data_IF_120949141945
#
_entry.id   IF_120949141945
#
_cell.length_a   1.000
_cell.length_b   1.000
_cell.length_c   1.000
_cell.angle_alpha   90.00
_cell.angle_beta   90.00
_cell.angle_gamma   90.00
#
_symmetry.space_group_name_H-M   'P 1'
#
loop_
_entity.id
_entity.type
_entity.pdbx_description
1 polymer ?
#
# COMPACT_ATOMS: atom_id res chain seq x y z
N UNK A 1 -28.94 8.82 -39.39
CA UNK A 1 -29.49 10.25 -38.83
C UNK A 1 -28.52 10.04 -37.34
N UNK A 2 -27.70 9.88 -36.74
CA UNK A 2 -26.53 11.25 -36.36
C UNK A 2 -27.28 12.55 -35.45
N UNK A 3 -27.33 12.59 -34.57
CA UNK A 3 -26.06 13.27 -34.27
C UNK A 3 -25.76 13.21 -32.63
N UNK A 4 -24.52 12.25 -32.36
CA UNK A 4 -24.09 11.89 -30.85
C UNK A 4 -23.58 14.03 -30.67
N UNK A 5 -24.21 14.28 -29.21
CA UNK A 5 -23.64 15.57 -28.68
C UNK A 5 -23.93 15.65 -26.87
N UNK A 6 -23.04 14.56 -26.74
CA UNK A 6 -22.66 14.74 -25.28
C UNK A 6 -21.13 15.78 -25.39
N UNK A 7 -21.07 16.66 -25.14
CA UNK A 7 -19.83 17.24 -25.21
C UNK A 7 -19.98 18.25 -23.60
N UNK A 8 -19.27 17.23 -22.84
CA UNK A 8 -18.39 17.74 -21.73
C UNK A 8 -17.95 19.26 -21.51
N UNK A 9 -18.75 19.91 -20.85
CA UNK A 9 -18.74 20.93 -20.66
C UNK A 9 -17.03 21.13 -20.17
N UNK A 10 -16.10 21.15 -20.36
CA UNK A 10 -14.83 21.50 -19.45
C UNK A 10 -14.35 22.75 -19.00
N UNK A 11 -15.56 23.33 -19.23
CA UNK A 11 -15.69 25.13 -18.83
C UNK A 11 -16.27 25.78 -17.61
N UNK A 12 -16.73 24.63 -16.58
CA UNK A 12 -17.13 25.36 -15.37
C UNK A 12 -16.10 24.95 -14.54
N UNK A 13 -14.78 25.56 -14.12
CA UNK A 13 -14.30 26.34 -13.20
C UNK A 13 -15.10 26.76 -12.22
N UNK A 14 -14.94 26.74 -11.08
CA UNK A 14 -15.84 27.33 -10.09
C UNK A 14 -15.08 28.90 -10.26
N UNK A 15 -15.78 30.00 -10.16
CA UNK A 15 -15.43 31.30 -10.18
C UNK A 15 -14.93 31.53 -8.79
N UNK A 16 -13.15 32.21 -9.09
CA UNK A 16 -12.11 32.20 -8.37
C UNK A 16 -11.36 31.24 -8.16
N UNK A 17 -11.41 29.87 -8.27
CA UNK A 17 -9.88 29.11 -7.96
C UNK A 17 -9.22 29.07 -9.44
N UNK A 18 -7.97 28.94 -8.87
CA UNK A 18 -7.24 28.30 -10.09
C UNK A 18 -7.29 26.93 -10.35
N UNK A 19 -7.46 26.19 -12.07
CA UNK A 19 -7.54 24.61 -11.83
C UNK A 19 -5.98 24.17 -11.07
N UNK A 20 -5.11 24.75 -10.36
CA UNK A 20 -4.20 24.30 -9.68
C UNK A 20 -5.00 23.66 -8.30
N UNK A 21 -5.90 24.58 -7.74
CA UNK A 21 -6.51 24.64 -6.57
C UNK A 21 -7.59 23.70 -6.65
N UNK A 22 -8.60 23.64 -7.80
CA UNK A 22 -9.78 22.57 -7.93
C UNK A 22 -9.02 21.27 -8.24
N UNK A 23 -8.12 21.01 -8.93
CA UNK A 23 -6.66 19.97 -8.98
C UNK A 23 -6.70 19.54 -7.43
N UNK A 24 -5.77 20.34 -6.43
CA UNK A 24 -5.81 20.01 -4.93
C UNK A 24 -6.49 19.44 -4.45
N UNK A 25 -8.20 20.24 -4.38
CA UNK A 25 -9.51 19.68 -3.72
C UNK A 25 -9.90 18.60 -4.32
N UNK A 26 -10.09 18.23 -5.43
CA UNK A 26 -10.36 16.93 -6.69
C UNK A 26 -9.53 16.07 -5.75
N UNK A 27 -8.38 16.13 -5.69
CA UNK A 27 -7.19 15.08 -4.84
C UNK A 27 -7.34 15.07 -3.34
N UNK A 28 -8.11 16.26 -2.79
CA UNK A 28 -8.29 15.66 -1.14
C UNK A 28 -9.93 15.30 -0.99
N UNK A 29 -10.64 15.67 -1.86
CA UNK A 29 -11.66 14.95 -2.36
C UNK A 29 -11.88 13.38 -2.25
N UNK A 30 -11.02 12.90 -3.12
CA UNK A 30 -11.07 11.56 -3.71
C UNK A 30 -10.41 11.09 -2.50
N UNK A 31 -9.20 11.32 -1.51
CA UNK A 31 -8.84 10.93 -1.22
C UNK A 31 -9.27 10.69 0.26
N UNK A 32 -10.17 11.50 0.75
CA UNK A 32 -10.79 11.92 1.53
C UNK A 32 -12.16 10.69 1.63
N UNK A 33 -12.58 10.38 0.53
CA UNK A 33 -13.92 9.93 0.03
C UNK A 33 -13.66 8.18 0.17
N UNK A 34 -12.35 7.80 -0.78
CA UNK A 34 -12.11 6.54 -1.28
C UNK A 34 -11.36 6.49 0.23
N UNK A 35 -10.25 6.62 0.85
CA UNK A 35 -9.67 6.36 1.92
C UNK A 35 -10.23 6.42 3.11
N UNK A 36 -11.46 7.59 3.15
CA UNK A 36 -12.59 7.18 4.17
C UNK A 36 -12.71 5.82 4.21
N UNK A 37 -12.96 5.42 6.05
CA UNK A 37 -13.72 4.67 6.07
C UNK A 37 -12.93 3.12 6.39
N UNK A 38 -11.44 3.17 6.11
CA UNK A 38 -10.85 2.21 5.71
C UNK A 38 -10.77 1.52 7.07
N UNK A 39 -10.77 -0.55 6.50
CA UNK A 39 -10.86 -1.42 7.67
C UNK A 39 -9.43 -1.52 8.10
N UNK A 40 -8.96 -0.84 9.12
CA UNK A 40 -7.44 -1.05 9.98
C UNK A 40 -7.38 -1.80 10.78
N UNK A 41 -7.00 -2.78 10.85
CA UNK A 41 -6.83 -4.24 11.56
C UNK A 41 -5.72 -4.87 11.37
N UNK A 42 -5.25 -5.03 12.62
CA UNK A 42 -4.58 -6.50 12.86
C UNK A 42 -5.02 -7.58 13.16
N UNK A 43 -4.20 -8.28 12.21
CA UNK A 43 -3.93 -10.20 12.27
C UNK A 43 -3.19 -10.53 12.43
N UNK A 44 -3.18 -11.90 13.30
CA UNK A 44 -2.07 -12.89 13.97
C UNK A 44 -1.94 -13.56 12.63
N UNK A 45 -0.75 -13.69 12.61
CA UNK A 45 0.56 -14.33 11.59
C UNK A 45 1.08 -15.70 12.38
N UNK A 46 1.60 -15.15 13.26
CA UNK A 46 2.48 -16.00 14.15
C UNK A 46 1.81 -15.48 15.66
N UNK A 47 2.40 -16.43 16.36
CA UNK A 47 1.86 -16.41 18.57
C UNK A 47 2.16 -14.38 18.68
N UNK A 48 3.46 -14.06 18.05
CA UNK A 48 4.57 -13.03 18.22
C UNK A 48 4.18 -11.91 17.42
N UNK A 49 3.28 -12.04 16.02
CA UNK A 49 3.65 -10.91 14.84
C UNK A 49 2.12 -10.92 14.39
N UNK A 50 2.27 -9.57 14.45
CA UNK A 50 0.75 -8.69 13.92
C UNK A 50 0.92 -8.14 12.63
N UNK A 51 0.24 -8.49 11.86
CA UNK A 51 0.18 -7.94 10.20
C UNK A 51 -0.72 -6.85 10.02
N UNK A 52 -0.88 -5.57 10.14
CA UNK A 52 -1.91 -4.63 9.89
C UNK A 52 -2.20 -4.66 8.10
N UNK A 53 -3.73 -4.75 8.53
CA UNK A 53 -4.23 -4.87 6.98
C UNK A 53 -5.14 -3.51 6.89
N UNK A 54 -5.03 -3.40 5.87
CA UNK A 54 -5.58 -1.73 5.34
C UNK A 54 -6.20 -2.34 4.11
N UNK A 55 -7.70 -1.99 4.17
CA UNK A 55 -8.74 -2.85 3.57
C UNK A 55 -10.21 -1.82 2.90
N UNK A 56 -10.30 -2.05 2.11
CA UNK A 56 -11.89 -2.02 1.92
C UNK A 56 -12.66 -2.73 0.40
N UNK A 57 -13.90 -3.13 0.39
CA UNK A 57 -13.75 -4.05 -0.70
C UNK A 57 -14.37 -3.70 -1.64
N UNK A 58 -14.39 -3.55 -2.94
CA UNK A 58 -14.36 -3.00 -4.41
C UNK A 58 -14.03 -1.42 -3.82
N UNK A 59 -12.76 -1.31 -3.36
CA UNK A 59 -12.13 0.32 -3.47
C UNK A 59 -10.73 0.01 -3.66
N UNK A 60 -10.56 -0.21 -5.31
CA UNK A 60 -9.37 -0.23 -5.72
C UNK A 60 -8.00 1.15 -5.55
N UNK A 61 -8.85 2.01 -4.72
CA UNK A 61 -7.73 3.34 -4.64
C UNK A 61 -6.93 2.73 -3.13
N UNK A 62 -7.30 1.59 -2.20
CA UNK A 62 -7.01 0.86 -1.40
C UNK A 62 -5.36 1.06 -1.41
N UNK A 63 -4.39 0.81 -2.81
CA UNK A 63 -3.35 0.31 -3.09
C UNK A 63 -2.73 1.56 -3.21
N UNK A 64 -3.24 3.17 -3.35
CA UNK A 64 -2.85 4.00 -3.14
C UNK A 64 -2.52 4.94 -1.68
N UNK A 65 -2.65 3.82 -0.88
CA UNK A 65 -2.14 3.89 0.50
C UNK A 65 -0.90 4.10 0.68
N UNK A 66 -0.49 3.39 -0.41
CA UNK A 66 1.26 3.27 -0.36
C UNK A 66 2.03 4.67 -0.06
N UNK A 67 1.52 5.27 -0.80
CA UNK A 67 1.70 6.78 -1.10
C UNK A 67 2.02 7.58 0.84
N UNK A 68 1.01 7.09 1.61
CA UNK A 68 0.64 7.71 3.15
C UNK A 68 1.35 6.40 3.69
N UNK A 69 2.17 5.65 3.52
CA UNK A 69 2.44 4.65 4.35
C UNK A 69 2.85 4.78 5.75
N UNK A 70 3.83 6.39 5.73
CA UNK A 70 4.19 6.69 7.28
C UNK A 70 3.04 7.19 7.99
N UNK A 71 1.57 7.79 7.69
CA UNK A 71 0.26 7.67 8.33
C UNK A 71 -0.11 6.26 9.13
N UNK A 72 0.29 5.56 8.63
CA UNK A 72 -0.27 4.12 9.06
C UNK A 72 0.88 3.28 10.24
N UNK A 73 1.82 4.10 10.40
CA UNK A 73 3.33 3.80 10.94
C UNK A 73 2.72 4.09 12.35
N UNK A 74 3.19 3.36 13.59
CA UNK A 74 3.66 4.09 14.58
C UNK A 74 4.57 5.20 14.95
N UNK A 75 4.36 6.01 15.50
CA UNK A 75 5.79 7.10 15.96
C UNK A 75 6.78 6.64 16.83
N UNK A 76 8.02 6.41 17.13
CA UNK A 76 8.68 6.34 15.80
C UNK A 76 8.75 5.26 15.38
N UNK A 77 9.07 5.39 13.92
CA UNK A 77 9.55 4.14 13.07
C UNK A 77 10.67 4.07 12.23
N UNK A 78 11.68 4.34 13.13
CA UNK A 78 13.33 4.46 12.67
C UNK A 78 13.55 3.77 11.34
N UNK A 79 13.14 2.46 12.04
CA UNK A 79 13.33 1.26 10.21
C UNK A 79 12.03 1.03 9.76
N UNK A 80 11.24 1.68 9.51
CA UNK A 80 10.45 1.90 8.54
C UNK A 80 9.58 0.47 8.57
N UNK A 81 9.06 0.15 7.27
CA UNK A 81 8.03 -0.85 7.95
C UNK A 81 8.23 -2.00 6.28
N UNK A 82 8.28 -3.24 6.46
CA UNK A 82 8.17 -4.09 5.23
C UNK A 82 6.01 -3.71 4.52
N UNK A 83 6.09 -3.68 3.46
CA UNK A 83 5.01 -3.45 2.77
C UNK A 83 4.75 -3.97 1.54
N UNK A 84 3.25 -4.47 1.55
CA UNK A 84 2.61 -5.44 0.17
C UNK A 84 1.30 -4.67 -0.42
N UNK A 85 1.19 -4.69 -1.48
CA UNK A 85 -0.19 -4.37 -2.52
C UNK A 85 -0.85 -5.22 -2.82
N UNK A 86 -1.05 -6.35 -2.51
CA UNK A 86 -1.33 -7.89 -3.00
C UNK A 86 -2.59 -7.77 -3.76
N UNK A 87 -3.54 -6.71 -3.43
CA UNK A 87 -4.86 -6.17 -4.45
C UNK A 87 -5.22 -4.92 -4.45
N UNK A 88 -5.83 -4.51 -5.25
CA UNK A 88 -6.18 -3.13 -5.74
C UNK A 88 -7.16 -2.61 -3.90
N UNK A 89 -7.64 -3.17 -3.53
CA UNK A 89 -8.54 -3.14 -2.15
C UNK A 89 -7.59 -3.43 -0.76
N UNK A 90 -6.38 -3.72 -0.79
CA UNK A 90 -5.86 -4.62 0.42
C UNK A 90 -4.80 -4.57 -0.25
N UNK A 91 -4.04 -3.23 2.05
CA UNK A 91 -2.51 -2.87 1.65
C UNK A 91 -1.99 -3.42 3.13
N UNK A 92 -0.77 -4.30 3.57
CA UNK A 92 -0.25 -4.86 4.46
C UNK A 92 0.64 -4.22 4.83
N UNK A 93 0.80 -3.74 6.10
CA UNK A 93 1.87 -3.44 6.43
C UNK A 93 2.46 -4.14 7.30
N UNK A 94 3.82 -3.99 8.20
CA UNK A 94 4.55 -4.98 9.13
C UNK A 94 5.72 -3.79 9.92
N UNK A 95 5.75 -2.98 10.72
CA UNK A 95 6.60 -2.33 11.30
C UNK A 95 7.75 -3.03 11.67
N UNK A 96 9.01 -2.22 11.34
CA UNK A 96 10.17 -2.95 11.60
C UNK A 96 10.73 -2.33 13.03
N UNK A 97 10.65 -3.22 13.79
CA UNK A 97 10.68 -2.48 15.28
C UNK A 97 12.18 -3.31 15.93
N UNK A 98 12.61 -4.22 14.90
CA UNK A 98 13.83 -4.88 15.82
C UNK A 98 14.07 -5.86 14.62
N UNK A 99 15.47 -6.32 14.43
CA UNK A 99 16.09 -7.65 14.03
C UNK A 99 15.25 -8.66 13.97
N UNK A 100 14.52 -9.30 14.38
CA UNK A 100 13.05 -10.18 14.53
C UNK A 100 12.31 -9.71 13.04
N UNK A 101 12.48 -8.34 12.99
CA UNK A 101 11.31 -7.99 12.02
C UNK A 101 12.04 -9.06 10.52
N UNK A 102 13.46 -9.11 10.43
CA UNK A 102 14.29 -9.60 9.56
C UNK A 102 13.78 -11.20 8.86
N UNK A 103 13.13 -11.96 10.20
CA UNK A 103 13.29 -13.54 10.16
C UNK A 103 11.16 -13.45 10.08
N UNK A 104 10.58 -12.56 10.30
CA UNK A 104 9.52 -12.48 9.71
C UNK A 104 9.24 -12.35 8.28
N UNK A 105 9.69 -11.12 7.74
CA UNK A 105 10.07 -10.74 6.25
C UNK A 105 9.81 -11.85 5.25
N UNK A 106 9.93 -13.12 5.64
CA UNK A 106 9.81 -14.84 4.65
C UNK A 106 8.22 -14.90 4.48
N UNK A 107 7.96 -14.87 6.14
CA UNK A 107 6.45 -15.04 6.70
C UNK A 107 5.57 -13.81 5.96
N UNK A 108 5.39 -12.69 6.01
CA UNK A 108 5.03 -11.19 5.71
C UNK A 108 4.95 -11.61 3.72
N UNK A 109 6.10 -12.46 3.35
CA UNK A 109 6.10 -12.57 1.63
C UNK A 109 5.16 -13.32 1.43
N UNK A 110 4.68 -14.60 2.15
CA UNK A 110 3.71 -15.89 1.81
C UNK A 110 2.86 -15.46 2.31
N UNK A 111 2.17 -14.31 2.68
CA UNK A 111 0.96 -14.10 3.19
C UNK A 111 0.23 -12.90 2.28
N UNK A 112 1.68 -12.28 1.74
CA UNK A 112 1.04 -11.06 0.41
C UNK A 112 0.77 -12.33 -0.89
N UNK A 113 1.66 -13.14 -1.18
CA UNK A 113 2.07 -14.00 -1.86
C UNK A 113 0.25 -14.84 -2.34
N UNK A 114 -0.14 -15.55 -0.62
CA UNK A 114 -1.68 -15.85 -0.63
C UNK A 114 -2.76 -15.11 -1.01
N UNK A 115 -2.84 -13.75 -0.12
CA UNK A 115 -3.85 -12.95 -0.76
C UNK A 115 -3.82 -12.05 -1.98
N UNK A 116 -2.75 -12.31 -3.00
CA UNK A 116 -2.78 -11.55 -4.33
C UNK A 116 -3.25 -12.94 -5.14
N UNK A 117 -2.88 -14.51 -4.73
CA UNK A 117 -3.62 -15.21 -5.81
C UNK A 117 -5.08 -15.68 -5.29
N UNK A 118 -5.60 -15.22 -3.98
CA UNK A 118 -7.07 -15.43 -3.90
C UNK A 118 -7.61 -14.05 -4.07
N UNK A 119 -7.47 -12.75 -4.81
CA UNK A 119 -7.76 -11.26 -5.22
C UNK A 119 -8.61 -11.67 -6.14
N UNK A 120 -9.75 -11.23 -5.64
CA UNK A 120 -10.79 -11.02 -7.02
C UNK A 120 -10.25 -9.58 -7.96
N UNK A 121 -9.29 -8.80 -7.54
CA UNK A 121 -8.57 -7.28 -7.82
C UNK A 121 -6.72 -7.36 -7.93
N UNK A 122 -6.07 -8.63 -8.06
CA UNK A 122 -5.03 -8.15 -8.18
C UNK A 122 -4.24 -7.75 -8.45
N UNK A 123 -3.04 -7.01 -7.43
CA UNK A 123 -2.00 -6.11 -8.07
C UNK A 123 -0.45 -6.44 -7.81
N UNK A 124 0.07 -6.72 -7.04
CA UNK A 124 1.63 -7.15 -6.51
C UNK A 124 1.43 -7.88 -5.26
N UNK A 125 2.22 -9.26 -5.66
CA UNK A 125 2.84 -10.18 -4.19
C UNK A 125 3.99 -9.70 -4.11
N UNK A 126 4.95 -8.98 -4.75
CA UNK A 126 5.97 -8.07 -4.12
C UNK A 126 5.84 -7.64 -2.27
N UNK A 127 7.29 -8.16 -2.02
CA UNK A 127 7.07 -7.23 -0.50
C UNK A 127 8.27 -6.06 -0.97
N UNK A 128 7.99 -5.33 -0.69
CA UNK A 128 8.83 -3.73 -0.21
C UNK A 128 9.38 -3.39 1.15
N UNK A 129 10.47 -3.22 1.66
CA UNK A 129 11.08 -2.27 2.63
C UNK A 129 10.43 -0.79 2.41
N UNK A 130 9.83 -0.32 2.96
CA UNK A 130 9.79 1.52 3.19
C UNK A 130 10.34 1.71 4.15
N UNK A 131 11.61 2.64 4.22
CA UNK A 131 12.16 3.70 4.66
C UNK A 131 12.03 5.13 4.69
N UNK A 132 11.83 5.98 5.45
CA UNK A 132 12.07 7.30 4.88
C UNK A 132 11.32 8.03 3.62
N UNK A 133 10.24 7.68 3.11
CA UNK A 133 9.64 7.74 1.98
C UNK A 133 10.22 6.99 0.40
N UNK A 134 11.39 5.75 1.06
CA UNK A 134 11.44 4.93 -0.27
C UNK A 134 11.49 3.69 -0.32
N UNK A 135 10.76 3.14 -1.11
CA UNK A 135 10.52 1.88 -1.46
C UNK A 135 11.90 1.06 -1.80
N UNK A 136 12.33 0.21 -1.05
CA UNK A 136 13.90 -0.67 -1.67
C UNK A 136 12.82 -2.29 -2.08
N UNK A 137 12.75 -2.88 -2.92
CA UNK A 137 12.17 -4.21 -2.96
C UNK A 137 13.19 -5.78 -2.88
N UNK A 138 12.02 -6.16 -1.22
CA UNK A 138 13.14 -6.99 -0.30
C UNK A 138 13.12 -8.58 -1.24
N UNK A 139 14.35 -8.57 -1.43
CA UNK A 139 14.34 -9.59 -2.43
C UNK A 139 15.38 -10.58 -1.09
N UNK A 140 14.71 -11.66 -0.55
CA UNK A 140 15.42 -12.65 -0.45
C UNK A 140 16.69 -13.18 -0.44
N UNK A 141 17.64 -12.46 -0.41
CA UNK A 141 18.72 -13.09 -0.81
C UNK A 141 19.18 -14.00 0.24
N UNK A 142 19.11 -15.13 -0.20
CA UNK A 142 19.63 -16.62 0.65
C UNK A 142 20.85 -16.32 0.41
N UNK A 143 21.74 -15.76 1.77
CA UNK A 143 23.22 -16.01 2.29
C UNK A 143 23.72 -17.65 1.37
N UNK A 144 24.06 -17.89 0.18
CA UNK A 144 24.44 -19.02 0.22
C UNK A 144 26.19 -18.67 1.08
N UNK A 145 26.22 -19.32 1.97
CA UNK A 145 27.34 -19.92 2.31
C UNK A 145 28.19 -19.90 1.20
N UNK A 146 29.60 -19.32 0.98
CA UNK A 146 30.23 -19.51 0.04
C UNK A 146 31.70 -20.05 0.51
N UNK A 147 31.46 -21.70 0.13
CA UNK A 147 32.36 -23.10 1.42
C UNK A 147 33.56 -22.33 1.43
N UNK A 148 34.49 -21.98 2.49
CA UNK A 148 35.97 -21.71 2.02
C UNK A 148 36.40 -22.97 1.97
N UNK A 149 37.65 -23.10 0.76
CA UNK A 149 38.28 -24.19 0.43
C UNK A 149 39.45 -23.84 1.02
N UNK A 150 39.50 -25.19 1.79
CA UNK A 150 41.17 -25.49 2.88
C UNK A 150 42.03 -25.14 1.53
#
# INVERSE_FOLDING_TARGET
MATDQTTANVNALAPGHSESELLQEAIGNTVRMELGGLDDREHEVTPMDRVRLIAKDNNSYVATGLMLVHQFLPDPSPYGAFVAAPAGSVLLLYPVTSDRAVGFAAVFRQVAAALFRDAPDPVCPAVYWWHDGCFTGWTSRTSTTRGHPE
#
